data_IF_931719298170
#
_entry.id   IF_931719298170
#
_cell.length_a   1.000
_cell.length_b   1.000
_cell.length_c   1.000
_cell.angle_alpha   90.00
_cell.angle_beta   90.00
_cell.angle_gamma   90.00
#
_symmetry.space_group_name_H-M   'P 1'
#
loop_
_entity.id
_entity.type
_entity.pdbx_description
1 polymer ?
#
# COMPACT_ATOMS: atom_id res chain seq x y z
N UNK A 1 66.33 -11.73 76.36
CA UNK A 1 65.67 -10.31 76.44
C UNK A 1 64.30 -10.69 75.38
N UNK A 2 63.02 -10.10 75.53
CA UNK A 2 61.84 -10.32 75.76
C UNK A 2 62.01 -10.06 74.08
N UNK A 3 60.56 -10.42 73.42
CA UNK A 3 60.46 -10.08 72.03
C UNK A 3 59.17 -9.54 71.37
N UNK A 4 59.19 -9.50 70.06
CA UNK A 4 57.47 -8.93 69.73
C UNK A 4 57.55 -9.29 68.00
N UNK A 5 56.24 -9.95 68.60
CA UNK A 5 55.69 -10.63 66.89
C UNK A 5 55.30 -9.32 66.35
N UNK A 6 54.55 -9.57 65.31
CA UNK A 6 53.40 -9.67 64.40
C UNK A 6 52.98 -9.62 62.90
N UNK A 7 52.27 -10.52 62.14
CA UNK A 7 51.37 -10.74 61.34
C UNK A 7 52.03 -10.92 59.99
N UNK A 8 51.27 -12.16 59.26
CA UNK A 8 50.10 -12.30 57.97
C UNK A 8 50.34 -11.07 56.94
N UNK A 9 50.41 -11.77 55.92
CA UNK A 9 49.14 -11.93 54.69
C UNK A 9 50.04 -12.23 53.77
N UNK A 10 49.04 -13.67 53.30
CA UNK A 10 48.76 -14.22 52.08
C UNK A 10 48.19 -13.40 51.14
N UNK A 11 48.44 -12.86 49.84
CA UNK A 11 48.01 -13.45 48.54
C UNK A 11 47.98 -14.27 47.86
N UNK A 12 47.10 -14.80 47.44
CA UNK A 12 47.02 -16.23 46.36
C UNK A 12 47.64 -15.53 44.53
N UNK A 13 48.73 -16.22 43.73
CA UNK A 13 49.09 -16.01 42.56
C UNK A 13 47.80 -16.08 41.43
N UNK A 14 47.63 -14.86 40.00
CA UNK A 14 46.80 -14.61 39.44
C UNK A 14 46.39 -15.61 38.15
N UNK A 15 45.01 -16.22 38.61
CA UNK A 15 44.75 -17.15 38.03
C UNK A 15 44.49 -16.28 36.43
N UNK A 16 44.88 -16.35 35.54
CA UNK A 16 44.80 -16.21 34.49
C UNK A 16 43.85 -16.38 33.80
N UNK A 17 42.30 -16.33 33.51
CA UNK A 17 41.15 -16.90 33.10
C UNK A 17 41.38 -16.63 31.49
N UNK A 18 41.85 -17.61 30.76
CA UNK A 18 41.61 -17.39 29.50
C UNK A 18 39.97 -18.02 28.84
N UNK A 19 40.02 -16.93 28.49
CA UNK A 19 38.53 -17.27 27.61
C UNK A 19 38.50 -17.71 26.52
N UNK A 20 37.91 -19.14 26.44
CA UNK A 20 37.93 -19.67 25.02
C UNK A 20 37.39 -18.53 23.65
N UNK A 21 38.10 -18.28 22.59
CA UNK A 21 37.54 -17.51 21.84
C UNK A 21 35.88 -18.11 21.26
N UNK A 22 35.58 -19.37 21.30
CA UNK A 22 34.44 -19.86 20.96
C UNK A 22 33.22 -19.36 21.58
N UNK A 23 33.16 -18.61 22.51
CA UNK A 23 32.10 -17.98 23.21
C UNK A 23 32.07 -16.49 22.98
N UNK A 24 32.76 -16.01 21.90
CA UNK A 24 32.52 -14.65 21.40
C UNK A 24 31.81 -14.77 19.61
N UNK A 25 32.28 -16.38 19.43
CA UNK A 25 32.16 -16.26 17.89
C UNK A 25 30.09 -16.68 18.11
N UNK A 26 29.75 -17.16 18.84
CA UNK A 26 27.93 -17.52 19.20
C UNK A 26 27.43 -15.90 18.87
N UNK A 27 27.33 -14.94 19.60
CA UNK A 27 27.36 -13.75 20.12
C UNK A 27 27.30 -12.70 18.69
N UNK A 28 28.43 -12.65 18.21
CA UNK A 28 28.37 -12.63 17.01
C UNK A 28 27.98 -12.64 15.72
N UNK A 29 27.43 -14.04 15.77
CA UNK A 29 26.78 -14.84 14.35
C UNK A 29 25.19 -14.49 14.85
N UNK A 30 24.98 -14.75 16.42
CA UNK A 30 23.55 -14.07 16.28
C UNK A 30 23.44 -12.52 15.51
N UNK A 31 24.24 -12.08 16.15
CA UNK A 31 23.99 -10.15 15.64
C UNK A 31 24.29 -10.25 14.05
N UNK A 32 25.20 -10.85 13.43
CA UNK A 32 24.85 -11.19 12.20
C UNK A 32 23.55 -11.62 11.58
N UNK A 33 22.75 -12.41 12.18
CA UNK A 33 21.90 -13.11 11.79
C UNK A 33 20.58 -11.60 12.25
N UNK A 34 20.49 -11.38 13.09
CA UNK A 34 19.12 -10.53 13.51
C UNK A 34 19.53 -8.99 12.58
N UNK A 35 20.77 -8.47 12.25
CA UNK A 35 21.22 -7.73 11.35
C UNK A 35 20.53 -8.12 9.90
N UNK A 36 20.43 -9.73 9.34
CA UNK A 36 20.15 -9.88 8.14
C UNK A 36 18.43 -10.26 7.78
N UNK A 37 18.13 -10.22 9.40
CA UNK A 37 16.93 -10.58 9.56
C UNK A 37 15.89 -9.39 9.70
N UNK A 38 16.95 -7.81 9.92
CA UNK A 38 16.00 -6.25 10.02
C UNK A 38 16.27 -5.58 8.77
N UNK A 39 17.06 -6.48 7.76
CA UNK A 39 17.27 -5.46 6.30
C UNK A 39 16.28 -6.07 5.45
N UNK A 40 14.87 -5.55 5.75
CA UNK A 40 14.67 -5.52 4.82
C UNK A 40 14.92 -3.74 4.39
N UNK A 41 15.14 -3.81 2.53
CA UNK A 41 15.13 -2.32 2.38
C UNK A 41 14.52 -1.45 2.33
N UNK A 42 15.47 -0.80 3.54
CA UNK A 42 14.35 0.86 4.27
C UNK A 42 13.74 1.21 3.02
N UNK A 43 12.34 1.60 2.41
CA UNK A 43 11.96 2.16 1.62
C UNK A 43 12.30 3.75 1.77
N UNK A 44 13.02 3.77 0.97
CA UNK A 44 14.27 4.77 0.59
C UNK A 44 13.64 5.89 -0.50
N UNK A 45 12.65 5.64 -1.42
CA UNK A 45 12.10 6.57 -1.96
C UNK A 45 10.99 7.10 -1.76
N UNK A 46 10.35 8.26 -2.35
CA UNK A 46 8.55 8.78 -2.25
C UNK A 46 7.31 7.77 -2.53
N UNK A 47 8.03 7.15 -3.63
CA UNK A 47 7.08 6.22 -4.56
C UNK A 47 7.15 4.67 -3.96
N UNK A 48 8.29 4.13 -3.37
CA UNK A 48 7.96 2.86 -2.43
C UNK A 48 6.71 3.73 -1.06
N UNK A 49 7.32 4.63 -0.28
CA UNK A 49 6.69 5.15 0.63
C UNK A 49 5.36 5.54 0.35
N UNK A 50 4.71 5.93 -0.59
CA UNK A 50 3.45 5.60 -1.04
C UNK A 50 2.85 4.65 -1.01
N UNK A 51 3.57 3.45 -1.56
CA UNK A 51 2.48 1.96 -1.70
C UNK A 51 2.74 1.47 -0.39
N UNK A 52 3.76 1.90 0.24
CA UNK A 52 3.44 1.55 2.13
C UNK A 52 2.40 2.31 2.87
N UNK A 53 2.46 3.23 2.82
CA UNK A 53 0.95 4.23 3.40
C UNK A 53 -0.49 4.12 2.57
N UNK A 54 -0.38 3.70 1.35
CA UNK A 54 -1.69 3.23 1.10
C UNK A 54 -2.79 2.44 1.79
N UNK A 55 -2.46 1.47 2.46
CA UNK A 55 -3.49 0.70 2.79
C UNK A 55 -4.82 1.52 3.64
N UNK A 56 -4.09 2.29 4.65
CA UNK A 56 -5.18 3.02 5.17
C UNK A 56 -6.34 4.13 4.15
N UNK A 57 -5.71 4.33 3.34
CA UNK A 57 -6.39 4.79 2.26
C UNK A 57 -7.54 4.16 1.53
N UNK A 58 -6.59 3.06 0.94
CA UNK A 58 -7.56 1.65 0.97
C UNK A 58 -8.89 1.13 1.62
N UNK A 59 -8.78 1.20 2.83
CA UNK A 59 -9.69 1.13 3.82
C UNK A 59 -10.73 2.02 3.74
N UNK A 60 -10.15 3.37 4.05
CA UNK A 60 -11.06 4.09 3.57
C UNK A 60 -11.97 4.30 2.53
N UNK A 61 -11.45 4.11 1.43
CA UNK A 61 -12.02 3.67 0.50
C UNK A 61 -13.17 2.63 0.24
N UNK A 62 -13.17 1.76 0.58
CA UNK A 62 -14.02 0.54 1.07
C UNK A 62 -14.90 0.80 2.11
N UNK A 63 -14.31 2.00 2.94
CA UNK A 63 -15.70 2.72 4.20
C UNK A 63 -16.47 3.82 3.24
N UNK A 64 -16.21 4.15 2.53
CA UNK A 64 -16.57 5.21 1.79
C UNK A 64 -17.60 4.51 1.12
N UNK A 65 -17.32 3.39 0.23
CA UNK A 65 -17.90 2.65 -0.24
C UNK A 65 -19.14 2.38 -0.07
N UNK A 66 -18.95 1.58 1.21
CA UNK A 66 -20.34 0.78 1.75
C UNK A 66 -21.32 1.81 2.31
N UNK A 67 -20.76 3.42 2.38
CA UNK A 67 -21.98 4.62 2.40
C UNK A 67 -22.73 4.03 1.51
N UNK A 68 -22.49 3.61 -0.01
CA UNK A 68 -22.88 4.20 -1.13
C UNK A 68 -23.47 3.20 -2.23
N UNK A 69 -22.68 2.03 -1.66
CA UNK A 69 -23.04 0.58 -2.95
C UNK A 69 -24.22 0.36 -3.35
N UNK A 70 -25.12 0.05 -1.92
CA UNK A 70 -26.97 -0.47 -2.17
C UNK A 70 -27.21 0.76 -3.34
N UNK A 71 -27.11 1.91 -2.90
CA UNK A 71 -27.73 3.21 -3.92
C UNK A 71 -27.17 2.60 -5.57
N UNK A 72 -25.84 3.00 -6.04
CA UNK A 72 -25.32 2.61 -7.19
C UNK A 72 -25.62 1.37 -7.66
N UNK A 73 -25.71 0.32 -6.85
CA UNK A 73 -26.19 -1.30 -7.58
C UNK A 73 -27.23 -1.54 -7.47
N UNK A 74 -28.05 -1.29 -6.84
CA UNK A 74 -30.36 -0.94 -6.85
C UNK A 74 -30.25 -0.51 -8.18
N UNK A 75 -29.57 0.47 -8.82
CA UNK A 75 -30.17 1.30 -10.24
C UNK A 75 -29.08 0.97 -11.01
N UNK A 76 -28.06 0.25 -11.05
CA UNK A 76 -27.56 -0.69 -12.32
C UNK A 76 -28.63 -1.57 -12.89
N UNK A 77 -28.61 -0.83 -14.11
CA UNK A 77 -29.68 -2.01 -15.27
C UNK A 77 -28.59 -2.71 -15.91
N UNK A 78 -27.50 -2.80 -15.97
CA UNK A 78 -26.25 -2.97 -16.60
C UNK A 78 -25.84 -4.44 -16.68
N UNK A 79 -26.23 -5.65 -16.81
CA UNK A 79 -25.94 -7.05 -16.92
C UNK A 79 -24.17 -7.38 -17.02
N UNK A 80 -23.55 -6.55 -17.96
CA UNK A 80 -22.52 -6.57 -18.26
C UNK A 80 -21.33 -6.23 -17.17
N UNK A 81 -20.61 -6.85 -17.18
CA UNK A 81 -19.20 -6.32 -16.10
C UNK A 81 -18.64 -4.91 -17.11
N UNK A 82 -18.71 -3.86 -15.81
CA UNK A 82 -17.61 -3.21 -16.85
C UNK A 82 -15.92 -3.27 -16.62
N UNK A 83 -15.71 -3.45 -14.86
CA UNK A 83 -14.43 -3.74 -14.93
C UNK A 83 -14.23 -5.69 -15.04
N UNK A 84 -14.27 -5.99 -15.66
CA UNK A 84 -14.10 -7.37 -16.37
C UNK A 84 -12.81 -7.93 -16.14
N UNK A 85 -12.27 -9.36 -16.44
CA UNK A 85 -11.36 -9.92 -16.56
C UNK A 85 -10.29 -9.46 -17.27
N UNK A 86 -10.81 -8.70 -18.59
CA UNK A 86 -9.59 -8.26 -19.59
C UNK A 86 -8.92 -7.23 -19.02
N UNK A 87 -10.20 -6.55 -18.38
CA UNK A 87 -9.12 -4.94 -17.37
C UNK A 87 -8.55 -5.56 -16.36
N UNK A 88 -9.37 -6.86 -15.40
CA UNK A 88 -8.10 -7.49 -14.95
C UNK A 88 -6.73 -7.62 -15.38
N UNK A 89 -6.74 -8.53 -16.30
CA UNK A 89 -5.60 -8.56 -16.91
C UNK A 89 -4.45 -7.75 -17.11
N UNK A 90 -4.78 -6.50 -17.65
CA UNK A 90 -4.35 -4.82 -18.15
C UNK A 90 -3.44 -4.51 -16.98
N UNK A 91 -3.83 -4.80 -15.65
CA UNK A 91 -3.59 -4.48 -14.37
C UNK A 91 -2.45 -5.63 -14.35
N UNK A 92 -2.28 -6.69 -14.87
CA UNK A 92 -0.97 -7.45 -14.93
C UNK A 92 -0.10 -7.22 -15.73
N UNK A 93 -0.32 -6.66 -16.78
CA UNK A 93 0.37 -6.27 -17.67
C UNK A 93 1.53 -5.60 -17.40
N UNK A 94 2.64 -5.33 -18.75
CA UNK A 94 3.42 -4.50 -18.23
C UNK A 94 3.10 -3.20 -18.61
N UNK A 95 2.03 -2.96 -18.67
CA UNK A 95 1.83 -1.81 -19.14
C UNK A 95 0.07 -1.09 -17.83
N UNK A 96 0.29 -1.80 -16.87
CA UNK A 96 -0.53 -1.78 -15.58
C UNK A 96 -0.40 -0.18 -15.30
N UNK A 97 0.19 0.70 -15.21
CA UNK A 97 0.49 1.57 -14.89
C UNK A 97 -0.24 2.52 -15.87
N UNK A 98 -0.14 2.55 -16.93
CA UNK A 98 -0.83 3.29 -17.88
C UNK A 98 -2.55 2.92 -17.79
N UNK A 99 -2.61 1.67 -17.52
CA UNK A 99 -4.26 1.21 -17.36
C UNK A 99 -4.70 2.09 -16.35
N UNK A 100 -3.77 1.77 -14.88
CA UNK A 100 -4.36 2.66 -13.91
C UNK A 100 -4.72 4.00 -13.99
N UNK A 101 -3.48 4.69 -14.93
CA UNK A 101 -4.07 6.35 -15.11
C UNK A 101 -5.00 6.64 -15.62
N UNK A 102 -5.17 5.69 -16.73
CA UNK A 102 -6.39 6.07 -17.56
C UNK A 102 -7.67 5.91 -17.04
N UNK A 103 -7.88 4.51 -16.31
CA UNK A 103 -8.95 4.34 -15.14
C UNK A 103 -9.12 5.62 -14.18
N UNK A 104 -8.13 6.14 -13.59
CA UNK A 104 -8.19 6.86 -12.61
C UNK A 104 -8.82 8.12 -13.69
N UNK A 105 -8.33 8.58 -14.65
CA UNK A 105 -8.56 9.28 -15.19
C UNK A 105 -9.87 9.28 -15.85
N UNK A 106 -10.59 8.48 -16.42
CA UNK A 106 -11.89 7.97 -16.64
C UNK A 106 -13.13 8.63 -15.21
N UNK A 107 -12.47 7.89 -14.11
CA UNK A 107 -13.31 8.01 -12.92
C UNK A 107 -13.51 9.18 -12.42
N UNK A 108 -11.95 10.26 -12.38
CA UNK A 108 -12.48 11.64 -11.77
C UNK A 108 -12.34 12.61 -12.87
N UNK A 109 -12.18 12.84 -14.04
CA UNK A 109 -12.76 13.33 -15.12
C UNK A 109 -14.31 13.25 -15.56
N UNK A 110 -14.89 11.97 -15.21
CA UNK A 110 -16.51 11.88 -15.66
C UNK A 110 -17.34 11.07 -14.65
N UNK A 111 -16.74 9.82 -13.92
CA UNK A 111 -17.68 9.24 -13.28
C UNK A 111 -18.25 9.86 -11.63
N UNK A 112 -17.32 10.08 -11.05
CA UNK A 112 -17.40 11.24 -9.89
C UNK A 112 -17.98 12.35 -9.96
N UNK A 113 -17.61 13.32 -10.81
CA UNK A 113 -18.40 14.47 -10.57
C UNK A 113 -19.80 14.16 -11.41
N UNK A 114 -19.90 13.49 -12.21
CA UNK A 114 -21.27 13.29 -12.53
C UNK A 114 -22.23 12.53 -11.25
N UNK A 115 -21.67 11.55 -10.76
CA UNK A 115 -22.28 11.00 -9.17
C UNK A 115 -22.25 12.30 -8.19
N UNK A 116 -21.44 12.88 -7.93
CA UNK A 116 -22.03 14.13 -7.33
C UNK A 116 -22.64 14.70 -7.94
N UNK A 117 -22.90 15.35 -9.07
CA UNK A 117 -24.15 16.75 -9.63
C UNK A 117 -25.08 15.58 -9.66
N UNK A 118 -25.62 14.52 -9.59
CA UNK A 118 -26.63 13.90 -9.95
C UNK A 118 -27.51 13.10 -8.55
N UNK A 119 -26.58 13.39 -7.58
CA UNK A 119 -26.94 12.72 -6.38
C UNK A 119 -28.72 14.00 -5.95
N UNK A 120 -29.51 12.64 -5.67
CA UNK A 120 -31.01 13.27 -5.80
C UNK A 120 -31.36 13.76 -3.97
N UNK A 121 -31.78 15.05 -3.97
CA UNK A 121 -32.06 15.49 -2.83
C UNK A 121 -32.23 14.69 -1.71
N UNK A 122 -33.08 14.01 -1.99
CA UNK A 122 -33.49 12.81 -0.71
C UNK A 122 -32.23 11.81 -0.36
N UNK A 123 -31.05 11.69 -0.86
CA UNK A 123 -30.39 11.34 -0.53
C UNK A 123 -29.03 12.16 -0.44
N UNK A 124 -29.01 13.62 -0.10
CA UNK A 124 -27.63 13.94 -0.20
C UNK A 124 -26.59 13.42 0.37
N UNK A 125 -27.13 12.69 1.47
CA UNK A 125 -26.22 11.88 2.19
C UNK A 125 -24.86 10.70 1.45
N UNK A 126 -25.38 10.83 0.81
CA UNK A 126 -24.07 9.98 -0.70
C UNK A 126 -22.90 11.23 -0.87
N UNK A 127 -23.43 12.57 -1.09
CA UNK A 127 -22.44 13.28 -1.53
C UNK A 127 -20.93 13.28 -1.23
N UNK A 128 -21.05 13.11 0.30
CA UNK A 128 -19.28 13.31 1.46
C UNK A 128 -18.90 12.53 1.39
N UNK A 129 -19.02 10.85 0.78
CA UNK A 129 -18.51 9.40 0.74
C UNK A 129 -17.88 9.41 -0.70
N UNK A 130 -18.23 10.16 -1.88
CA UNK A 130 -18.25 10.06 -3.01
C UNK A 130 -17.31 11.18 -3.38
N UNK A 131 -17.07 12.64 -2.86
CA UNK A 131 -15.89 13.34 -2.75
C UNK A 131 -14.65 12.94 -2.07
N UNK A 132 -14.92 11.94 -1.00
CA UNK A 132 -14.02 11.34 -0.48
C UNK A 132 -13.22 10.37 -1.02
N UNK A 133 -14.09 9.28 -1.40
CA UNK A 133 -13.43 8.49 -3.04
C UNK A 133 -12.78 9.17 -4.07
N UNK A 134 -13.39 10.66 -4.34
CA UNK A 134 -12.17 11.46 -5.51
C UNK A 134 -11.24 12.13 -4.65
N UNK A 135 -11.07 12.40 -3.64
CA UNK A 135 -9.58 12.81 -3.17
C UNK A 135 -8.93 11.93 -3.00
N UNK A 136 -9.18 10.77 -2.31
CA UNK A 136 -7.77 9.30 -2.44
C UNK A 136 -7.99 9.65 -4.10
N UNK A 137 -8.22 9.40 -5.04
CA UNK A 137 -8.52 8.92 -6.20
C UNK A 137 -7.51 10.04 -6.74
N UNK A 138 -7.51 11.15 -6.72
CA UNK A 138 -7.00 12.33 -7.10
C UNK A 138 -5.45 11.96 -6.24
N UNK A 139 -5.36 11.53 -5.28
CA UNK A 139 -4.05 12.05 -4.67
C UNK A 139 -2.91 10.45 -4.78
N UNK A 140 -4.00 9.47 -5.65
CA UNK A 140 -3.20 8.02 -5.92
C UNK A 140 -3.01 8.69 -7.33
N UNK A 141 -3.74 9.12 -8.12
CA UNK A 141 -3.11 9.69 -9.59
C UNK A 141 -1.83 10.07 -9.64
N UNK A 142 -1.55 11.38 -8.76
CA UNK A 142 -0.72 12.02 -8.35
C UNK A 142 0.69 11.20 -7.85
N UNK A 143 0.73 10.23 -7.17
CA UNK A 143 1.47 9.25 -6.72
C UNK A 143 1.85 8.73 -8.01
N UNK A 144 0.46 7.74 -8.59
CA UNK A 144 1.21 7.07 -9.17
C UNK A 144 1.82 7.55 -10.82
N UNK A 145 1.21 8.72 -10.97
CA UNK A 145 2.02 9.58 -11.70
C UNK A 145 3.28 9.75 -12.18
N UNK A 146 3.71 10.22 -10.67
CA UNK A 146 4.70 10.32 -10.37
C UNK A 146 6.09 9.56 -10.30
N UNK A 147 5.86 8.50 -10.34
CA UNK A 147 5.75 6.76 -9.95
C UNK A 147 6.77 6.40 -11.04
N UNK A 148 6.36 6.71 -11.97
CA UNK A 148 6.30 6.23 -13.94
C UNK A 148 6.91 6.53 -14.57
N UNK A 149 7.88 5.75 -14.99
CA UNK A 149 8.75 6.23 -16.07
C UNK A 149 8.39 6.12 -17.16
N UNK A 150 8.05 7.26 -17.93
CA UNK A 150 7.43 6.79 -19.52
C UNK A 150 5.57 6.61 -19.39
N UNK A 151 5.46 7.57 -19.55
CA UNK A 151 3.74 7.71 -19.90
C UNK A 151 3.33 7.13 -21.08
N UNK A 152 3.58 6.01 -21.84
CA UNK A 152 2.92 5.98 -23.26
C UNK A 152 1.84 5.95 -23.17
N UNK A 153 0.57 6.53 -23.97
CA UNK A 153 -0.48 6.68 -23.77
C UNK A 153 -1.24 5.64 -24.09
N UNK A 154 -1.93 4.84 -23.28
CA UNK A 154 -2.59 3.64 -23.52
C UNK A 154 -4.13 4.14 -23.58
N UNK A 155 -5.01 3.90 -24.49
CA UNK A 155 -6.23 4.03 -25.01
C UNK A 155 -7.10 2.70 -23.84
N UNK A 156 -7.67 2.56 -22.88
CA UNK A 156 -8.36 2.15 -22.72
C UNK A 156 -9.46 1.32 -24.03
N UNK A 157 -10.12 0.13 -24.30
CA UNK A 157 -10.73 -0.16 -24.80
C UNK A 157 -11.92 0.56 -24.97
N UNK A 158 -12.63 1.25 -25.91
CA UNK A 158 -14.11 1.90 -26.42
C UNK A 158 -14.92 1.04 -24.98
N UNK A 159 -15.04 0.04 -24.68
CA UNK A 159 -15.67 -0.59 -23.63
C UNK A 159 -15.87 0.43 -22.48
N UNK A 160 -15.11 1.59 -22.36
CA UNK A 160 -15.65 2.61 -20.48
C UNK A 160 -16.19 3.88 -21.66
N UNK A 161 -17.46 3.29 -22.31
CA UNK A 161 -18.61 4.43 -22.15
C UNK A 161 -19.59 3.81 -21.99
N UNK A 162 -19.86 3.67 -20.29
CA UNK A 162 -20.86 2.90 -19.80
C UNK A 162 -21.22 3.07 -18.62
N UNK A 163 -22.32 3.46 -18.11
CA UNK A 163 -23.44 4.21 -17.26
C UNK A 163 -22.83 4.60 -16.10
N UNK A 164 -23.09 5.42 -15.41
CA UNK A 164 -23.03 6.07 -14.07
C UNK A 164 -23.16 4.93 -13.11
N UNK A 165 -24.21 4.64 -12.71
CA UNK A 165 -24.19 3.97 -11.83
C UNK A 165 -23.41 2.43 -11.70
N UNK A 166 -23.06 1.77 -12.74
CA UNK A 166 -22.32 0.94 -13.54
C UNK A 166 -21.28 0.77 -12.83
N UNK A 167 -20.16 2.19 -13.16
CA UNK A 167 -19.21 2.46 -12.98
C UNK A 167 -18.85 2.42 -11.14
N UNK A 168 -19.98 3.40 -10.40
CA UNK A 168 -19.84 3.55 -9.40
C UNK A 168 -20.35 2.14 -8.93
N UNK A 169 -20.94 1.24 -8.79
CA UNK A 169 -21.34 0.22 -8.60
C UNK A 169 -20.25 -0.71 -8.49
N UNK A 170 -19.28 -0.81 -9.21
CA UNK A 170 -18.54 -1.78 -9.13
C UNK A 170 -16.80 -0.76 -8.68
N UNK A 171 -17.05 0.25 -7.85
CA UNK A 171 -15.74 0.42 -7.36
C UNK A 171 -14.85 -0.64 -6.31
N UNK A 172 -15.55 -1.22 -5.75
CA UNK A 172 -14.71 -2.30 -5.02
C UNK A 172 -14.29 -3.21 -5.83
N UNK A 173 -14.45 -3.48 -6.85
CA UNK A 173 -13.58 -4.66 -7.85
C UNK A 173 -12.48 -3.53 -8.40
N UNK A 174 -12.54 -2.11 -8.83
CA UNK A 174 -11.47 -1.41 -8.96
C UNK A 174 -10.37 -0.85 -7.59
N UNK A 175 -11.10 -1.38 -6.33
CA UNK A 175 -10.49 -1.18 -4.97
C UNK A 175 -9.38 -2.64 -4.75
N UNK A 176 -10.05 -3.96 -5.50
CA UNK A 176 -9.24 -4.41 -5.28
C UNK A 176 -8.60 -5.10 -6.34
N UNK A 177 -8.26 -3.92 -7.76
CA UNK A 177 -7.40 -4.04 -8.86
C UNK A 177 -6.06 -3.29 -8.02
N UNK A 178 -6.62 -1.99 -7.73
CA UNK A 178 -5.27 -0.90 -7.08
C UNK A 178 -4.75 -1.71 -5.85
N UNK A 179 -5.67 -2.30 -4.79
CA UNK A 179 -4.78 -3.19 -4.19
C UNK A 179 -3.44 -3.93 -4.49
N UNK A 180 -3.71 -4.87 -5.33
CA UNK A 180 -3.14 -5.76 -6.13
C UNK A 180 -2.33 -5.48 -6.88
N UNK A 181 -2.51 -4.02 -7.71
CA UNK A 181 -1.51 -3.41 -8.31
C UNK A 181 -0.16 -2.68 -7.40
N UNK A 182 -0.74 -2.29 -6.38
CA UNK A 182 0.28 -2.15 -5.45
C UNK A 182 0.94 -2.27 -4.35
N UNK A 183 0.57 -3.72 -4.27
CA UNK A 183 1.09 -4.92 -3.58
C UNK A 183 2.05 -5.37 -4.32
N UNK A 184 1.97 -5.21 -5.90
CA UNK A 184 3.24 -5.60 -7.00
C UNK A 184 4.21 -4.89 -6.37
N UNK A 185 4.00 -3.56 -6.45
CA UNK A 185 5.17 -2.55 -6.35
C UNK A 185 5.64 -2.49 -5.12
N UNK A 186 5.21 -3.34 -4.11
CA UNK A 186 6.05 -3.70 -2.74
C UNK A 186 6.82 -4.35 -3.22
N UNK A 187 7.15 -5.56 -3.80
CA UNK A 187 7.94 -6.65 -3.98
C UNK A 187 9.21 -6.32 -4.96
N UNK A 188 9.16 -5.48 -5.51
CA UNK A 188 9.99 -5.17 -6.84
C UNK A 188 10.74 -4.38 -6.66
N UNK A 189 10.80 -3.90 -4.79
CA UNK A 189 11.52 -2.45 -5.01
C UNK A 189 12.49 -2.85 -3.49
#
# INVERSE_FOLDING_TARGET
MKPSSINSTSRPEDSTSMTPPSLLLSPLMLLLLLNMATSNPMCNNQCCRFVESFPPRLKKLREDYSLISDFYEANDDLDTALLDRTVENSFKSPFACQVMNSILDFYLNTVLPTAIARVPEANVGLKLPVESIQQIFDELKIEVTRCVKNPISYLLPTKITLGLYKAMGELDVLFNYIETYLASKRHKN
#
